data_IF_595355755057
#
_entry.id   IF_595355755057
#
_cell.length_a   1.000
_cell.length_b   1.000
_cell.length_c   1.000
_cell.angle_alpha   90.00
_cell.angle_beta   90.00
_cell.angle_gamma   90.00
#
_symmetry.space_group_name_H-M   'P 1'
#
loop_
_entity.id
_entity.type
_entity.pdbx_description
1 polymer ?
#
# COMPACT_ATOMS: atom_id res chain seq x y z
N UNK A 1 3.72 -9.22 5.63
CA UNK A 1 2.95 -9.41 4.75
C UNK A 1 4.51 -9.85 3.74
N UNK A 2 4.70 -10.64 2.96
CA UNK A 2 5.56 -11.26 2.05
C UNK A 2 6.93 -10.04 1.50
N UNK A 3 6.35 -8.75 0.30
CA UNK A 3 6.93 -8.11 0.16
C UNK A 3 7.77 -7.02 1.14
N UNK A 4 7.22 -6.86 1.79
CA UNK A 4 7.24 -5.73 2.99
C UNK A 4 8.72 -6.82 4.22
N UNK A 5 8.32 -8.03 4.32
CA UNK A 5 9.90 -9.16 4.86
C UNK A 5 10.71 -8.63 3.54
N UNK A 6 10.85 -8.60 2.21
CA UNK A 6 11.85 -8.53 1.68
C UNK A 6 12.58 -7.07 1.44
N UNK A 7 11.83 -6.14 1.57
CA UNK A 7 12.34 -5.07 2.44
C UNK A 7 13.07 -4.80 3.48
N UNK A 8 12.37 -5.04 4.38
CA UNK A 8 12.68 -5.72 6.18
C UNK A 8 14.31 -6.07 5.92
N UNK A 9 14.34 -7.26 5.34
CA UNK A 9 15.39 -8.39 4.84
C UNK A 9 16.86 -7.34 4.36
N UNK A 10 16.38 -6.19 3.31
CA UNK A 10 17.25 -5.56 2.57
C UNK A 10 17.45 -4.53 2.85
N UNK A 11 17.05 -3.85 4.40
CA UNK A 11 16.88 -2.35 4.67
C UNK A 11 18.52 -2.50 5.72
N UNK A 12 18.89 -1.37 5.30
CA UNK A 12 20.48 -0.50 5.96
C UNK A 12 19.63 -0.52 7.56
N UNK A 13 20.26 -0.67 8.35
CA UNK A 13 20.50 -0.63 9.98
C UNK A 13 19.23 0.86 10.16
N UNK A 14 19.42 1.72 9.90
CA UNK A 14 18.28 3.06 9.60
C UNK A 14 16.95 2.87 9.33
N UNK A 15 16.84 2.02 8.35
CA UNK A 15 15.41 1.59 7.61
C UNK A 15 14.76 0.49 8.57
N UNK A 16 15.39 -0.14 9.44
CA UNK A 16 15.01 -1.93 10.02
C UNK A 16 13.67 -1.80 10.58
N UNK A 17 13.97 -0.42 11.99
CA UNK A 17 12.99 -0.04 13.07
C UNK A 17 11.57 0.44 12.20
N UNK A 18 11.66 1.24 11.08
CA UNK A 18 10.50 1.74 10.60
C UNK A 18 9.55 -0.11 9.88
N UNK A 19 10.78 -0.70 9.13
CA UNK A 19 10.28 -1.87 8.22
C UNK A 19 9.14 -3.07 9.80
N UNK A 20 10.15 -3.31 10.60
CA UNK A 20 9.20 -4.31 11.67
C UNK A 20 7.93 -3.41 12.22
N UNK A 21 7.91 -2.40 11.95
CA UNK A 21 6.70 -1.33 12.88
C UNK A 21 5.63 -1.37 11.48
N UNK A 22 5.82 -1.22 10.34
CA UNK A 22 4.99 -1.69 9.49
C UNK A 22 4.41 -2.75 9.27
N UNK A 23 5.01 -3.92 9.31
CA UNK A 23 4.77 -5.28 9.10
C UNK A 23 4.19 -5.66 10.37
N UNK A 24 4.21 -5.14 11.94
CA UNK A 24 3.29 -5.79 12.71
C UNK A 24 1.81 -4.60 12.57
N UNK A 25 1.45 -3.37 11.68
CA UNK A 25 0.41 -2.38 11.51
C UNK A 25 -0.40 -4.06 10.65
N UNK A 26 0.69 -3.92 9.49
CA UNK A 26 0.25 -4.67 8.29
C UNK A 26 -0.13 -6.26 8.64
N UNK A 27 -0.18 -6.77 9.61
CA UNK A 27 -0.54 -8.24 10.32
C UNK A 27 -2.34 -8.55 10.45
N UNK A 28 -2.64 -6.79 10.45
CA UNK A 28 -4.04 -6.76 10.89
C UNK A 28 -4.58 -6.25 9.63
N UNK A 29 -4.42 -5.94 8.37
CA UNK A 29 -4.82 -6.02 7.24
C UNK A 29 -5.91 -7.28 6.41
N UNK A 30 -5.31 -8.10 6.67
CA UNK A 30 -6.14 -9.54 5.97
C UNK A 30 -7.35 -9.39 6.85
N UNK A 31 -7.97 -9.58 8.55
CA UNK A 31 -8.73 -9.25 9.25
C UNK A 31 -9.75 -8.28 8.65
N UNK A 32 -9.00 -6.68 8.46
CA UNK A 32 -9.84 -5.61 8.38
C UNK A 32 -10.77 -6.22 6.84
N UNK A 33 -9.40 -6.22 5.84
CA UNK A 33 -10.02 -6.50 4.93
C UNK A 33 -11.44 -7.75 4.35
N UNK A 34 -11.01 -8.92 5.40
CA UNK A 34 -12.20 -9.45 5.08
C UNK A 34 -13.58 -9.01 6.20
N UNK A 35 -13.18 -8.06 7.22
CA UNK A 35 -14.14 -7.84 7.69
C UNK A 35 -15.26 -6.45 6.85
N UNK A 36 -14.37 -6.08 5.70
CA UNK A 36 -14.82 -5.28 4.84
C UNK A 36 -15.46 -5.44 4.13
N UNK A 37 -14.96 -6.48 3.62
CA UNK A 37 -16.20 -7.26 2.79
C UNK A 37 -17.47 -8.18 3.37
N UNK A 38 -16.99 -8.28 4.32
CA UNK A 38 -18.07 -8.80 5.17
C UNK A 38 -19.00 -7.55 4.99
N UNK A 39 -18.81 -6.30 5.23
CA UNK A 39 -19.48 -5.34 5.74
C UNK A 39 -20.34 -5.12 4.18
N UNK A 40 -19.44 -5.43 3.40
CA UNK A 40 -20.33 -5.27 1.52
C UNK A 40 -20.97 -6.16 0.65
N UNK A 41 -21.41 -7.23 1.96
CA UNK A 41 -21.87 -8.75 1.74
C UNK A 41 -21.08 -9.62 0.79
N UNK A 42 -19.98 -9.48 0.61
CA UNK A 42 -19.00 -10.37 0.04
C UNK A 42 -18.78 -11.66 0.41
N UNK A 43 -19.17 -12.94 0.10
CA UNK A 43 -18.65 -14.12 0.25
C UNK A 43 -17.51 -14.40 0.50
N UNK A 44 -17.26 -15.08 2.17
CA UNK A 44 -16.08 -15.50 2.70
C UNK A 44 -15.38 -16.26 1.51
N UNK A 45 -15.70 -17.05 0.89
CA UNK A 45 -15.38 -18.07 -0.11
C UNK A 45 -14.70 -17.17 -0.92
N UNK A 46 -14.82 -16.33 -1.23
CA UNK A 46 -14.08 -15.18 -2.67
C UNK A 46 -12.91 -15.34 -1.88
N UNK A 47 -12.52 -15.04 -0.92
CA UNK A 47 -11.47 -14.87 0.36
C UNK A 47 -10.64 -16.19 0.73
N UNK A 48 -11.34 -17.41 -0.14
CA UNK A 48 -10.08 -17.79 0.33
C UNK A 48 -10.02 -19.05 -1.05
N UNK A 49 -10.29 -18.48 -2.15
CA UNK A 49 -9.96 -18.54 -3.58
C UNK A 49 -9.06 -17.59 -4.36
N UNK A 50 -7.92 -17.69 -4.91
CA UNK A 50 -7.56 -16.35 -5.70
C UNK A 50 -8.68 -16.22 -6.81
N UNK A 51 -8.91 -14.81 -7.06
CA UNK A 51 -9.72 -14.23 -7.98
C UNK A 51 -9.34 -13.84 -9.13
N UNK A 52 -9.33 -13.99 -10.12
CA UNK A 52 -8.54 -12.89 -11.69
C UNK A 52 -8.34 -11.58 -11.47
N UNK A 53 -7.25 -11.75 -11.77
CA UNK A 53 -6.93 -9.59 -11.57
C UNK A 53 -7.48 -8.83 -12.63
N UNK A 54 -8.47 -7.86 -12.83
CA UNK A 54 -8.04 -6.94 -13.75
C UNK A 54 -6.72 -6.82 -14.31
N UNK A 55 -6.58 -6.63 -15.74
CA UNK A 55 -5.35 -6.59 -16.45
C UNK A 55 -4.50 -5.25 -15.72
N UNK A 56 -5.09 -4.12 -15.40
CA UNK A 56 -4.56 -3.10 -14.96
C UNK A 56 -3.94 -3.13 -13.29
N UNK A 57 -4.87 -3.92 -12.58
CA UNK A 57 -4.48 -4.41 -11.21
C UNK A 57 -3.11 -5.48 -11.31
N UNK A 58 -3.00 -6.21 -12.12
CA UNK A 58 -2.19 -7.49 -12.14
C UNK A 58 -1.22 -6.94 -12.72
N UNK A 59 -1.06 -5.52 -13.55
CA UNK A 59 0.71 -4.36 -14.09
C UNK A 59 0.92 -4.18 -12.60
N UNK A 60 0.07 -3.22 -12.08
CA UNK A 60 -0.06 -2.24 -10.84
C UNK A 60 0.43 -3.58 -9.60
N UNK A 61 0.54 -4.41 -9.24
CA UNK A 61 0.83 -5.69 -8.66
C UNK A 61 2.14 -6.23 -8.67
N UNK A 62 2.37 -6.55 -10.14
CA UNK A 62 3.09 -6.96 -10.68
C UNK A 62 4.55 -6.00 -10.56
N UNK A 63 4.44 -4.95 -10.76
CA UNK A 63 5.21 -3.81 -10.70
C UNK A 63 5.98 -3.51 -9.38
N UNK A 64 4.86 -3.57 -8.12
CA UNK A 64 5.42 -3.29 -7.18
C UNK A 64 5.92 -4.45 -6.25
N UNK A 65 6.12 -5.60 -6.81
CA UNK A 65 6.78 -6.77 -6.30
C UNK A 65 8.01 -7.05 -7.38
N UNK A 66 7.56 -6.73 -8.45
CA UNK A 66 9.65 -6.42 -8.79
C UNK A 66 10.38 -5.67 -8.10
N UNK A 67 9.80 -4.15 -7.86
CA UNK A 67 10.46 -3.32 -7.25
C UNK A 67 10.75 -3.82 -5.87
N UNK A 68 10.16 -4.37 -5.27
CA UNK A 68 10.52 -5.17 -3.68
C UNK A 68 11.48 -5.87 -3.74
N UNK A 69 11.62 -6.61 -5.21
CA UNK A 69 12.25 -8.07 -5.60
C UNK A 69 14.01 -7.52 -6.09
N UNK A 70 13.92 -6.93 -7.39
CA UNK A 70 15.37 -6.50 -8.04
C UNK A 70 15.46 -5.13 -8.19
N UNK A 71 14.47 -4.21 -7.61
CA UNK A 71 15.18 -2.24 -7.64
C UNK A 71 16.12 -2.09 -6.24
N UNK A 72 16.84 -1.29 -6.64
CA UNK A 72 17.28 -0.98 -5.51
C UNK A 72 16.86 -0.34 -4.58
N UNK A 73 17.15 -0.19 -3.26
CA UNK A 73 16.54 -0.15 -1.53
C UNK A 73 15.65 1.04 -1.98
N UNK A 74 16.04 2.29 -2.06
CA UNK A 74 15.78 3.56 -2.09
C UNK A 74 14.72 3.56 -3.07
N UNK A 75 14.54 3.15 -4.27
CA UNK A 75 13.67 3.13 -5.30
C UNK A 75 12.45 2.00 -5.20
N UNK A 76 12.70 0.83 -4.20
CA UNK A 76 11.81 -0.12 -3.82
C UNK A 76 10.67 0.97 -3.08
N UNK A 77 11.40 1.15 -1.50
CA UNK A 77 10.89 2.12 -1.13
C UNK A 77 10.14 3.52 -1.23
N UNK A 78 10.64 3.74 -2.37
CA UNK A 78 9.64 5.22 -3.17
C UNK A 78 8.67 4.41 -4.14
N UNK A 79 8.49 3.10 -4.84
CA UNK A 79 7.45 2.78 -5.40
C UNK A 79 6.89 2.23 -4.25
N UNK A 80 6.68 1.68 -3.33
CA UNK A 80 5.86 0.97 -2.59
C UNK A 80 5.57 1.94 -1.77
N UNK A 81 6.35 2.02 -0.28
CA UNK A 81 6.09 2.95 0.94
C UNK A 81 5.40 4.65 0.57
N UNK A 82 6.33 5.30 0.22
CA UNK A 82 6.08 6.56 0.09
C UNK A 82 5.07 6.83 -1.10
N UNK A 83 5.00 6.48 -2.38
CA UNK A 83 4.15 6.36 -3.10
C UNK A 83 2.60 5.97 -2.90
N UNK A 84 2.40 5.10 -2.73
CA UNK A 84 1.22 4.28 -2.37
C UNK A 84 0.71 4.34 -1.09
N UNK A 85 1.57 4.16 0.19
CA UNK A 85 0.82 4.35 1.64
C UNK A 85 0.82 5.87 1.73
N UNK A 86 1.74 6.91 0.57
CA UNK A 86 1.70 8.51 1.08
C UNK A 86 0.11 8.67 0.61
N UNK A 87 -0.56 8.25 -0.37
CA UNK A 87 -1.81 8.71 -1.06
C UNK A 87 -2.78 7.58 -0.75
N UNK A 88 -2.67 6.10 0.50
CA UNK A 88 -3.59 5.52 0.84
C UNK A 88 -4.70 5.78 2.32
N UNK A 89 -3.84 7.11 2.67
CA UNK A 89 -4.45 7.92 3.48
C UNK A 89 -5.32 8.53 3.11
N UNK A 90 -5.11 9.79 2.00
CA UNK A 90 -6.64 10.78 1.51
C UNK A 90 -7.36 9.86 0.40
N UNK A 91 -7.08 8.66 0.24
CA UNK A 91 -8.19 8.02 -0.57
C UNK A 91 -9.31 7.09 0.58
N UNK A 92 -8.47 6.81 1.71
CA UNK A 92 -9.30 6.58 3.05
C UNK A 92 -10.14 7.77 3.61
N UNK A 93 -9.77 8.64 3.75
CA UNK A 93 -10.22 9.57 4.49
C UNK A 93 -11.58 9.87 3.21
N UNK A 94 -11.46 10.15 1.99
CA UNK A 94 -12.18 10.92 0.77
C UNK A 94 -13.28 9.39 0.92
N UNK A 95 -13.10 7.94 0.86
CA UNK A 95 -13.87 7.39 0.78
C UNK A 95 -14.80 7.03 2.04
N UNK A 96 -13.85 7.42 3.18
CA UNK A 96 -15.01 7.59 4.40
C UNK A 96 -16.06 8.48 4.82
N UNK A 97 -15.61 9.84 3.69
CA UNK A 97 -16.85 10.90 3.84
C UNK A 97 -18.03 10.27 2.88
N UNK A 98 -17.73 9.49 1.87
CA UNK A 98 -18.86 8.77 1.19
C UNK A 98 -19.48 7.66 2.09
N UNK A 99 -18.71 6.94 2.71
CA UNK A 99 -19.41 5.74 3.39
C UNK A 99 -19.95 6.04 5.24
N UNK A 100 -19.32 7.18 5.59
CA UNK A 100 -19.67 7.43 6.97
C UNK A 100 -21.08 7.20 7.20
N UNK A 101 -22.36 7.36 6.45
CA UNK A 101 -23.26 7.37 6.80
C UNK A 101 -24.14 6.22 6.09
N UNK A 102 -23.48 4.90 5.93
CA UNK A 102 -24.02 3.85 5.29
C UNK A 102 -23.86 2.86 6.54
N UNK A 103 -25.12 3.03 7.44
CA UNK A 103 -25.17 2.20 8.16
C UNK A 103 -25.21 0.42 7.99
N UNK A 104 -25.25 0.36 6.98
CA UNK A 104 -25.51 -1.54 6.53
C UNK A 104 -23.89 -1.81 6.26
N UNK A 105 -22.75 -0.96 6.05
CA UNK A 105 -21.52 -1.53 6.22
C UNK A 105 -20.79 -1.58 7.37
N UNK A 106 -21.74 -0.93 8.74
CA UNK A 106 -21.45 -0.79 10.21
C UNK A 106 -19.60 -0.22 10.39
N UNK A 107 -19.64 -0.05 11.58
CA UNK A 107 -18.23 0.05 12.19
C UNK A 107 -16.80 -0.83 11.21
N UNK A 108 -17.63 -2.28 11.85
CA UNK A 108 -16.83 -3.69 11.76
C UNK A 108 -16.14 -3.58 9.73
N UNK A 109 -17.09 -2.99 8.77
CA UNK A 109 -16.80 -2.68 7.31
C UNK A 109 -16.32 -1.51 7.27
N UNK A 110 -16.10 -0.56 7.70
CA UNK A 110 -15.23 0.64 7.91
C UNK A 110 -14.25 0.52 8.03
N UNK A 111 -13.72 -0.59 9.11
CA UNK A 111 -12.22 -0.71 10.13
C UNK A 111 -11.27 -0.65 9.12
N UNK A 112 -10.88 -0.87 7.83
CA UNK A 112 -9.68 -0.99 7.24
C UNK A 112 -9.40 0.66 6.98
N UNK A 113 -10.74 1.24 6.49
CA UNK A 113 -10.36 2.67 5.95
C UNK A 113 -10.07 4.09 7.34
N UNK A 114 -10.93 3.41 7.78
CA UNK A 114 -10.83 4.15 9.34
C UNK A 114 -8.89 3.84 10.35
N UNK A 115 -8.52 2.68 10.07
CA UNK A 115 -7.17 2.72 10.21
C UNK A 115 -6.11 3.68 9.38
N UNK A 116 -6.35 3.18 8.00
CA UNK A 116 -5.47 3.96 6.96
C UNK A 116 -5.75 5.67 6.91
N UNK A 117 -6.96 6.14 7.23
CA UNK A 117 -6.83 7.33 7.55
C UNK A 117 -6.37 7.92 8.62
N UNK A 118 -6.21 7.53 9.74
CA UNK A 118 -5.59 7.92 10.88
C UNK A 118 -3.85 7.98 10.89
N UNK A 119 -3.53 6.37 10.88
CA UNK A 119 -2.15 6.03 11.03
C UNK A 119 -1.36 6.09 9.73
N UNK A 120 -1.42 6.84 8.96
CA UNK A 120 -0.61 6.88 7.55
C UNK A 120 0.12 7.84 7.05
N UNK A 121 -0.01 9.17 8.27
CA UNK A 121 0.46 10.46 7.73
C UNK A 121 2.34 10.04 7.78
N UNK A 122 2.50 9.43 9.19
CA UNK A 122 4.08 9.76 9.40
C UNK A 122 4.92 8.31 8.47
N UNK A 123 4.02 7.48 8.12
CA UNK A 123 5.10 6.29 7.23
C UNK A 123 5.21 7.04 5.83
N UNK A 124 4.71 8.00 4.89
CA UNK A 124 5.38 8.37 3.65
C UNK A 124 6.55 9.28 4.16
N UNK A 125 6.73 9.92 5.35
CA UNK A 125 7.89 11.30 5.79
C UNK A 125 8.61 9.84 6.26
N UNK A 126 8.38 9.14 6.61
CA UNK A 126 9.65 8.25 7.41
C UNK A 126 10.11 7.52 6.13
N UNK A 127 9.40 7.08 5.05
CA UNK A 127 10.00 6.48 3.93
C UNK A 127 11.12 7.87 2.83
N UNK A 128 10.71 9.26 3.02
CA UNK A 128 11.24 9.78 2.50
C UNK A 128 12.41 10.11 3.10
N UNK A 129 12.81 9.92 4.07
CA UNK A 129 14.04 9.81 5.16
C UNK A 129 14.76 8.65 4.61
N UNK A 130 14.13 7.57 4.76
CA UNK A 130 14.90 6.43 4.24
C UNK A 130 15.16 6.88 2.26
N UNK A 131 14.51 7.24 1.76
CA UNK A 131 15.03 7.41 0.28
C UNK A 131 16.07 8.71 0.32
N UNK A 132 15.59 9.39 0.97
CA UNK A 132 16.96 10.47 1.06
C UNK A 132 18.60 10.07 1.32
N UNK A 133 18.64 9.32 2.55
CA UNK A 133 19.51 8.39 2.82
C UNK A 133 20.02 7.85 1.59
N UNK A 134 19.56 6.70 1.13
CA UNK A 134 19.90 5.83 -0.07
C UNK A 134 20.33 6.52 -1.49
N UNK A 135 19.71 8.47 -1.18
CA UNK A 135 20.37 8.97 -2.31
C UNK A 135 21.65 9.46 -2.01
N UNK A 136 21.79 9.86 -0.86
CA UNK A 136 23.07 10.38 -0.50
C UNK A 136 24.47 9.25 -0.61
N UNK A 137 23.63 8.10 -0.15
CA UNK A 137 24.46 6.58 -0.35
C UNK A 137 24.88 6.33 -1.91
N UNK A 138 24.50 7.30 -3.28
CA UNK A 138 24.42 7.05 -4.19
C UNK A 138 23.94 6.70 -5.45
N UNK A 139 22.39 6.39 -4.64
CA UNK A 139 21.02 6.29 -5.71
C UNK A 139 20.82 7.43 -6.46
N UNK A 140 20.29 6.91 -7.43
CA UNK A 140 19.80 7.96 -8.46
C UNK A 140 18.49 8.88 -8.57
N UNK A 141 18.68 10.18 -7.36
CA UNK A 141 17.23 10.92 -7.56
C UNK A 141 16.13 10.79 -8.45
N UNK A 142 16.76 10.46 -9.85
CA UNK A 142 15.80 10.33 -10.96
C UNK A 142 15.33 8.85 -11.03
N UNK A 143 16.13 7.67 -10.74
CA UNK A 143 15.22 6.18 -10.39
C UNK A 143 14.15 6.27 -8.90
N UNK A 144 14.68 6.66 -8.30
CA UNK A 144 13.23 7.11 -7.12
C UNK A 144 12.52 7.88 -7.42
N UNK A 145 12.55 8.91 -8.37
CA UNK A 145 11.50 9.72 -8.64
C UNK A 145 10.51 8.92 -9.67
N UNK A 146 11.23 8.38 -10.81
CA UNK A 146 10.44 7.50 -11.42
C UNK A 146 9.96 6.40 -10.93
N UNK A 147 10.24 5.92 -10.21
CA UNK A 147 9.47 4.76 -9.69
C UNK A 147 8.49 5.00 -9.01
N UNK A 148 8.39 6.27 -8.14
CA UNK A 148 7.21 6.71 -7.25
C UNK A 148 5.92 7.16 -8.15
N UNK A 149 6.53 8.00 -9.74
CA UNK A 149 5.52 8.62 -10.35
C UNK A 149 4.86 7.36 -11.26
N UNK A 150 5.71 6.26 -11.39
CA UNK A 150 5.64 5.10 -11.86
C UNK A 150 4.00 4.16 -11.39
N UNK A 151 4.56 4.00 -10.28
CA UNK A 151 3.71 3.74 -9.34
C UNK A 151 2.43 3.99 -9.17
N UNK A 152 2.49 5.27 -8.67
CA UNK A 152 0.92 6.33 -8.73
C UNK A 152 0.13 6.24 -10.33
N UNK A 153 0.96 6.03 -11.43
CA UNK A 153 0.23 6.25 -12.38
C UNK A 153 -0.61 5.06 -13.15
N UNK A 154 0.28 3.33 -12.15
CA UNK A 154 -0.26 2.34 -12.66
C UNK A 154 -1.23 2.28 -11.38
N UNK A 155 -1.43 2.89 -10.23
CA UNK A 155 -2.49 2.97 -8.61
C UNK A 155 -3.66 3.71 -9.45
N UNK A 156 -3.75 4.20 -10.47
CA UNK A 156 -4.46 4.99 -10.73
C UNK A 156 -5.49 4.55 -12.13
N UNK A 157 -4.56 3.51 -13.08
CA UNK A 157 -5.21 2.74 -13.66
C UNK A 157 -5.82 1.85 -12.94
N UNK A 158 -5.49 1.52 -12.31
CA UNK A 158 -6.19 -0.01 -11.14
C UNK A 158 -7.30 0.49 -10.90
N UNK A 159 -7.71 1.56 -10.07
CA UNK A 159 -8.33 2.27 -9.51
C UNK A 159 -9.54 2.55 -10.84
N UNK A 160 -9.35 3.49 -12.08
CA UNK A 160 -10.18 3.85 -12.69
C UNK A 160 -10.28 1.98 -13.67
N UNK A 161 -9.83 1.50 -13.49
CA UNK A 161 -10.69 -0.43 -14.07
C UNK A 161 -11.34 -0.77 -12.69
N UNK A 162 -11.23 -0.53 -11.80
CA UNK A 162 -12.04 -1.35 -11.07
C UNK A 162 -13.16 -0.48 -10.55
N UNK A 163 -13.33 0.55 -11.31
CA UNK A 163 -14.29 1.97 -10.93
C UNK A 163 -15.60 1.48 -11.95
N UNK A 164 -14.71 0.86 -13.64
CA UNK A 164 -15.94 0.63 -14.97
C UNK A 164 -16.12 -0.44 -14.95
N UNK A 165 -15.61 -1.41 -14.33
CA UNK A 165 -15.74 -2.95 -14.12
C UNK A 165 -17.16 -3.47 -13.62
#
# INVERSE_FOLDING_TARGET
>A
PQWLQLLLDRSPEDGKAFFRDNIRVEKRHDAMWRAMGDGFNVPKERFQIPEPMLPEVKEFHGYLTEMCRGATFGTAVSATNYAVEGVAQKISEKALRGLAKNEKIGPRGRWWLEEHAKYDDEHPIQALEIIKSCVKRGEAPQSVTDSALKSLGLMKGAMVASYES
#
